data_IF_710585778048
#
_entry.id   IF_710585778048
#
_cell.length_a   1.000
_cell.length_b   1.000
_cell.length_c   1.000
_cell.angle_alpha   90.00
_cell.angle_beta   90.00
_cell.angle_gamma   90.00
#
_symmetry.space_group_name_H-M   'P 1'
#
loop_
_entity.id
_entity.type
_entity.pdbx_description
1 polymer ?
#
# COMPACT_ATOMS: atom_id res chain seq x y z
N UNK A 1 33.26 -6.65 13.92
CA UNK A 1 32.29 -5.78 14.33
C UNK A 1 31.17 -5.87 13.33
N UNK A 2 30.14 -5.83 13.84
CA UNK A 2 28.71 -5.89 13.52
C UNK A 2 28.14 -4.42 12.95
N UNK A 3 27.94 -4.37 11.56
CA UNK A 3 27.42 -3.06 11.40
C UNK A 3 26.44 -2.87 11.86
N UNK A 4 26.22 -1.26 12.63
CA UNK A 4 25.53 -0.81 13.41
C UNK A 4 24.59 0.46 12.07
N UNK A 5 23.39 0.53 12.59
CA UNK A 5 22.39 1.13 11.51
C UNK A 5 21.87 2.14 12.55
N UNK A 6 21.23 3.31 11.91
CA UNK A 6 20.66 4.35 12.76
C UNK A 6 19.82 4.97 12.24
N UNK A 7 18.15 5.08 12.27
CA UNK A 7 17.55 5.36 11.11
C UNK A 7 16.83 6.55 11.74
N UNK A 8 16.99 7.34 10.27
CA UNK A 8 16.03 9.10 10.41
C UNK A 8 14.69 8.67 10.05
N UNK A 9 13.39 8.80 10.88
CA UNK A 9 12.25 8.62 10.61
C UNK A 9 12.18 7.11 10.92
N UNK A 10 12.56 6.51 11.68
CA UNK A 10 12.29 5.03 12.04
C UNK A 10 10.61 4.67 12.17
N UNK A 11 9.95 5.18 12.50
CA UNK A 11 8.53 5.05 12.43
C UNK A 11 7.71 4.73 11.37
N UNK A 12 8.56 5.27 10.22
CA UNK A 12 7.44 5.56 9.07
C UNK A 12 7.42 3.61 8.31
N UNK A 13 6.90 3.34 7.83
CA UNK A 13 6.14 2.17 7.32
C UNK A 13 7.15 1.13 6.87
N UNK A 14 7.53 1.06 5.88
CA UNK A 14 9.17 1.25 5.39
C UNK A 14 10.22 0.85 6.05
N UNK A 15 10.69 2.44 6.73
CA UNK A 15 11.95 2.55 7.60
C UNK A 15 12.10 1.31 8.70
N UNK A 16 10.45 1.16 9.77
CA UNK A 16 10.23 0.38 10.16
C UNK A 16 10.30 -1.62 10.21
N UNK A 17 9.79 -1.47 8.95
CA UNK A 17 9.89 -3.10 8.47
C UNK A 17 11.79 -3.30 8.30
N UNK A 18 12.55 -2.21 7.69
CA UNK A 18 13.97 -2.67 7.63
C UNK A 18 14.50 -2.43 8.79
N UNK A 19 14.30 -1.76 9.55
CA UNK A 19 14.67 -1.95 10.89
C UNK A 19 14.49 -3.10 12.05
N UNK A 20 13.10 -3.88 11.77
CA UNK A 20 12.32 -5.44 12.50
C UNK A 20 13.33 -5.89 11.56
N UNK A 21 13.64 -6.18 10.52
CA UNK A 21 14.31 -7.76 9.68
C UNK A 21 15.65 -7.34 9.98
N UNK A 22 16.63 -6.03 10.32
CA UNK A 22 17.68 -6.06 10.89
C UNK A 22 17.98 -6.72 12.44
N UNK A 23 16.95 -6.21 13.38
CA UNK A 23 17.16 -6.38 14.77
C UNK A 23 16.80 -7.82 14.36
N UNK A 24 16.04 -8.46 14.10
CA UNK A 24 16.11 -10.24 13.59
C UNK A 24 17.22 -10.66 13.45
N UNK A 25 17.89 -10.47 12.69
CA UNK A 25 19.46 -10.56 12.38
C UNK A 25 20.45 -9.73 13.06
N UNK A 26 20.24 -9.52 14.46
CA UNK A 26 21.27 -9.21 15.55
C UNK A 26 21.90 -8.24 15.10
N UNK A 27 21.80 -7.12 14.31
CA UNK A 27 21.89 -6.06 14.00
C UNK A 27 21.92 -5.49 15.10
N UNK A 28 22.91 -4.01 15.67
CA UNK A 28 22.61 -2.57 16.43
C UNK A 28 22.16 -2.06 15.62
N UNK A 29 20.27 -1.82 16.24
CA UNK A 29 19.76 -0.65 15.65
C UNK A 29 19.18 0.62 16.71
N UNK A 30 19.79 1.73 15.95
CA UNK A 30 19.02 2.68 16.80
C UNK A 30 18.25 3.27 15.74
N UNK A 31 17.83 4.90 16.45
CA UNK A 31 17.19 5.98 15.20
C UNK A 31 16.01 6.68 16.33
N UNK A 32 15.40 7.74 15.11
CA UNK A 32 14.99 9.08 15.77
C UNK A 32 13.51 8.92 15.27
N UNK A 33 12.84 9.70 15.46
CA UNK A 33 11.07 9.98 15.14
C UNK A 33 10.27 10.71 15.81
N UNK A 34 9.09 12.10 15.06
CA UNK A 34 8.95 12.70 15.59
C UNK A 34 7.81 12.29 16.80
N UNK A 35 7.16 10.85 16.44
CA UNK A 35 6.13 10.51 16.80
C UNK A 35 6.23 9.46 17.73
N UNK A 36 5.70 8.89 18.64
CA UNK A 36 5.46 7.79 19.40
C UNK A 36 4.95 6.67 18.97
N UNK A 37 4.90 6.18 17.78
CA UNK A 37 3.76 5.21 16.87
C UNK A 37 3.39 4.05 17.07
N UNK A 38 2.40 3.35 16.78
CA UNK A 38 2.64 2.04 16.90
C UNK A 38 3.98 1.58 16.01
N UNK A 39 3.92 1.60 14.97
CA UNK A 39 5.24 1.24 14.27
C UNK A 39 7.08 1.00 15.18
N UNK A 40 7.43 2.73 16.24
CA UNK A 40 8.43 2.95 16.98
C UNK A 40 7.65 1.77 17.86
N UNK A 41 6.92 1.54 18.79
CA UNK A 41 6.93 0.73 19.44
C UNK A 41 7.15 -0.16 19.26
N UNK A 42 6.61 -1.15 17.81
CA UNK A 42 6.96 -2.41 17.32
C UNK A 42 8.51 -2.45 17.29
N UNK A 43 9.38 -1.49 16.90
CA UNK A 43 11.13 -1.70 16.83
C UNK A 43 11.52 -1.62 18.03
N UNK A 44 11.15 -0.86 18.88
CA UNK A 44 11.38 -0.74 20.62
C UNK A 44 11.78 -2.19 21.00
N UNK A 45 10.40 -2.54 21.05
CA UNK A 45 9.83 -4.27 21.66
C UNK A 45 10.85 -5.09 21.28
N UNK A 46 11.86 -4.89 19.73
CA UNK A 46 13.29 -5.73 19.48
C UNK A 46 14.41 -5.40 19.81
N UNK A 47 14.22 -4.04 20.72
CA UNK A 47 15.66 -3.75 21.27
C UNK A 47 16.14 -2.74 20.31
N UNK A 48 15.36 -1.86 19.47
CA UNK A 48 16.16 -0.92 19.02
C UNK A 48 16.18 0.70 19.69
N UNK A 49 17.15 1.23 20.22
CA UNK A 49 17.43 2.47 20.64
C UNK A 49 16.18 3.24 20.05
N UNK A 50 15.37 3.85 20.18
CA UNK A 50 14.53 5.17 19.37
C UNK A 50 14.75 6.34 20.21
N UNK A 51 14.68 7.33 19.93
CA UNK A 51 14.72 8.96 20.35
C UNK A 51 13.29 9.28 20.07
N UNK A 52 12.44 9.91 20.44
CA UNK A 52 11.59 10.97 19.67
C UNK A 52 12.13 12.35 19.63
N UNK A 53 12.04 13.16 18.56
CA UNK A 53 12.79 14.24 17.94
C UNK A 53 13.77 13.95 17.22
N UNK A 54 14.71 14.68 16.25
CA UNK A 54 15.51 14.80 15.80
C UNK A 54 16.50 15.84 16.52
N UNK A 55 17.86 15.01 16.78
CA UNK A 55 19.06 15.83 17.68
C UNK A 55 20.18 15.37 16.86
N UNK A 56 21.00 15.75 16.25
CA UNK A 56 22.34 15.39 16.35
C UNK A 56 23.02 14.16 17.11
N UNK A 57 22.82 14.92 18.20
CA UNK A 57 23.52 13.55 19.47
C UNK A 57 22.52 12.39 19.55
N UNK A 58 21.49 12.10 18.70
CA UNK A 58 21.21 10.51 18.84
C UNK A 58 22.05 9.73 17.43
N UNK A 59 23.01 10.38 17.12
CA UNK A 59 23.35 9.24 15.45
C UNK A 59 24.91 8.72 16.34
N UNK A 60 24.81 7.49 16.42
CA UNK A 60 26.39 6.76 16.73
C UNK A 60 27.44 7.26 15.67
N UNK A 61 28.79 7.27 16.43
CA UNK A 61 29.84 7.83 15.56
C UNK A 61 30.58 6.60 14.83
N UNK A 62 29.94 6.01 15.00
CA UNK A 62 30.11 4.76 13.94
C UNK A 62 28.95 3.67 13.23
N UNK A 63 28.61 4.43 12.76
CA UNK A 63 26.79 3.82 12.14
C UNK A 63 26.85 3.87 10.73
N UNK A 64 26.00 3.45 10.24
CA UNK A 64 25.29 3.54 8.56
C UNK A 64 24.01 4.24 9.02
N UNK A 65 24.09 5.63 8.58
CA UNK A 65 22.98 6.19 8.78
C UNK A 65 21.92 5.97 7.39
N UNK A 66 20.37 5.45 7.68
CA UNK A 66 19.51 4.92 6.60
C UNK A 66 18.44 6.65 7.15
N UNK A 67 18.04 6.77 5.60
CA UNK A 67 16.93 7.97 5.52
C UNK A 67 16.05 7.83 4.34
N UNK A 68 15.47 8.43 3.98
CA UNK A 68 14.04 8.19 3.31
C UNK A 68 14.17 9.58 2.44
N UNK A 69 13.49 9.79 1.47
CA UNK A 69 13.37 11.17 0.73
C UNK A 69 12.65 11.95 0.91
N UNK A 70 11.49 11.83 2.44
CA UNK A 70 11.11 12.49 3.14
C UNK A 70 11.87 13.59 4.46
N UNK A 71 13.10 12.64 4.19
CA UNK A 71 14.12 13.40 5.18
C UNK A 71 15.09 14.87 4.69
N UNK A 72 14.69 16.01 4.84
CA UNK A 72 14.98 17.05 4.70
C UNK A 72 16.75 16.80 4.48
N UNK A 73 17.68 17.89 4.05
CA UNK A 73 19.06 18.05 3.95
C UNK A 73 19.35 18.73 5.26
N UNK A 74 18.97 19.70 5.90
CA UNK A 74 18.92 20.35 6.85
C UNK A 74 18.95 19.89 8.24
N UNK A 75 18.52 18.55 8.06
CA UNK A 75 18.12 17.38 9.08
C UNK A 75 19.32 17.59 10.34
N UNK A 76 19.45 17.46 11.82
CA UNK A 76 20.47 17.97 12.34
C UNK A 76 21.19 16.43 12.36
N UNK A 77 20.48 15.32 11.85
CA UNK A 77 21.68 13.96 12.00
C UNK A 77 21.96 13.83 10.82
N UNK A 78 21.08 14.36 10.08
CA UNK A 78 21.92 14.32 7.70
C UNK A 78 23.27 15.26 8.60
N UNK A 79 23.13 16.33 9.15
CA UNK A 79 24.65 17.04 9.23
C UNK A 79 25.72 16.91 9.94
N UNK A 80 25.30 15.68 11.43
CA UNK A 80 26.24 15.17 11.71
C UNK A 80 27.09 13.85 11.09
N UNK A 81 26.30 13.22 10.46
CA UNK A 81 26.63 12.25 9.80
C UNK A 81 27.39 12.78 8.42
N UNK A 82 27.31 13.80 7.76
CA UNK A 82 27.72 14.54 7.16
C UNK A 82 29.19 14.77 7.52
N UNK A 83 29.68 15.71 8.41
CA UNK A 83 30.41 16.46 9.26
C UNK A 83 31.53 15.04 9.99
N UNK A 84 30.93 13.76 10.11
CA UNK A 84 31.67 12.81 10.81
C UNK A 84 31.95 12.04 9.37
N UNK A 85 31.65 12.21 7.80
CA UNK A 85 31.97 10.91 7.01
C UNK A 85 31.14 9.86 7.46
N UNK A 86 30.01 9.67 7.48
CA UNK A 86 29.40 8.51 8.10
C UNK A 86 29.03 8.40 6.81
N UNK A 87 28.47 6.82 6.36
CA UNK A 87 27.54 6.50 4.89
C UNK A 87 26.04 6.54 5.69
N UNK A 88 25.96 7.71 4.55
CA UNK A 88 24.57 7.55 4.08
C UNK A 88 23.23 7.04 3.43
N UNK A 89 22.87 5.76 3.82
CA UNK A 89 22.38 4.98 2.91
C UNK A 89 20.65 5.78 2.60
N UNK A 90 20.21 5.63 1.12
CA UNK A 90 18.89 5.70 1.45
C UNK A 90 17.53 4.06 1.59
N UNK A 91 16.82 4.21 1.81
CA UNK A 91 16.19 2.96 2.16
C UNK A 91 16.31 2.04 1.62
N UNK A 92 15.95 2.50 0.35
CA UNK A 92 15.96 1.61 -1.31
C UNK A 92 17.74 0.98 -1.25
N UNK A 93 18.98 2.00 -0.76
CA UNK A 93 20.02 0.37 -0.68
C UNK A 93 19.83 -0.10 0.19
N UNK A 94 19.68 0.24 1.55
CA UNK A 94 19.38 -0.85 2.30
C UNK A 94 18.48 -2.00 2.13
N UNK A 95 17.19 -2.28 1.19
CA UNK A 95 16.76 -3.29 1.12
C UNK A 95 17.25 -3.85 -0.19
N UNK A 96 17.71 -3.19 -0.87
CA UNK A 96 18.26 -3.56 -2.46
C UNK A 96 20.12 -4.37 -1.65
N UNK A 97 20.42 -4.24 -0.49
CA UNK A 97 21.70 -4.88 0.03
C UNK A 97 20.70 -6.26 0.84
N UNK A 98 20.13 -5.82 1.84
CA UNK A 98 18.79 -7.15 2.40
C UNK A 98 18.57 -8.12 0.80
N UNK A 99 18.56 -7.36 -0.10
CA UNK A 99 17.58 -8.71 -1.25
C UNK A 99 18.45 -9.11 -2.08
N UNK A 100 19.60 -8.96 -2.37
CA UNK A 100 20.97 -9.28 -2.62
C UNK A 100 21.36 -10.82 -2.31
N UNK A 101 21.42 -10.89 -0.13
CA UNK A 101 21.62 -12.04 0.06
C UNK A 101 20.77 -13.04 0.50
N UNK A 102 19.78 -12.62 -0.32
CA UNK A 102 18.26 -13.49 0.10
C UNK A 102 18.30 -14.66 -1.29
N UNK A 103 17.80 -15.71 -1.07
CA UNK A 103 17.92 -16.95 -1.74
C UNK A 103 16.97 -16.68 -3.10
N UNK A 104 15.55 -16.39 -2.69
CA UNK A 104 14.56 -16.48 -4.34
C UNK A 104 13.76 -15.12 -3.38
N UNK A 105 14.22 -14.05 -4.48
CA UNK A 105 13.12 -12.49 -4.20
C UNK A 105 11.84 -12.35 -5.07
N UNK A 106 11.23 -12.29 -4.64
CA UNK A 106 9.81 -11.51 -4.80
C UNK A 106 9.35 -10.48 -4.64
N UNK A 107 9.49 -9.87 -5.41
CA UNK A 107 9.11 -8.30 -5.60
C UNK A 107 7.58 -7.71 -6.51
N UNK A 108 7.08 -7.09 -5.75
CA UNK A 108 5.81 -6.34 -6.20
C UNK A 108 5.93 -5.15 -6.59
N UNK A 109 5.22 -4.48 -7.31
CA UNK A 109 5.32 -3.51 -8.18
C UNK A 109 4.35 -3.10 -8.76
N UNK A 110 3.94 -1.97 -9.24
CA UNK A 110 3.07 -1.11 -10.01
C UNK A 110 2.67 0.10 -9.36
N UNK A 111 1.53 0.64 -9.79
CA UNK A 111 1.29 2.01 -8.95
C UNK A 111 0.63 1.76 -8.27
N UNK A 112 -0.21 0.94 -8.44
CA UNK A 112 -1.60 0.33 -7.19
C UNK A 112 -1.51 -1.06 -7.05
N UNK A 113 -1.71 -1.67 -5.92
CA UNK A 113 -1.93 -2.88 -5.28
C UNK A 113 -0.82 -3.60 -4.28
N UNK A 114 0.79 -3.14 -4.67
CA UNK A 114 1.90 -3.28 -3.91
C UNK A 114 1.71 -3.54 -2.98
N UNK A 115 1.06 -3.05 -1.61
CA UNK A 115 1.10 -3.69 -0.72
C UNK A 115 0.51 -4.59 -0.31
N UNK A 116 -1.16 -4.70 -0.55
CA UNK A 116 -2.01 -5.61 -0.89
C UNK A 116 -1.45 -7.06 -1.42
N UNK A 117 -1.11 -6.69 -1.80
CA UNK A 117 -0.23 -8.14 -3.10
C UNK A 117 1.19 -8.74 -2.58
N UNK A 118 2.11 -7.94 -1.94
CA UNK A 118 3.29 -8.17 -1.23
C UNK A 118 2.48 -8.91 0.32
N UNK A 119 1.70 -8.19 0.96
CA UNK A 119 0.67 -8.94 2.14
C UNK A 119 0.38 -9.73 2.24
N UNK A 120 -0.17 -10.28 1.08
CA UNK A 120 -1.45 -11.39 1.10
C UNK A 120 -0.04 -12.67 0.72
N UNK A 121 1.07 -12.19 -0.09
CA UNK A 121 1.60 -13.30 -0.42
C UNK A 121 2.64 -13.76 0.89
N UNK A 122 3.11 -12.69 1.49
CA UNK A 122 4.06 -13.22 3.13
C UNK A 122 2.57 -13.52 3.95
N UNK A 123 1.65 -13.32 4.10
CA UNK A 123 0.49 -13.82 4.28
C UNK A 123 0.02 -15.33 4.39
N UNK A 124 0.03 -15.73 3.20
CA UNK A 124 -0.50 -17.22 2.72
C UNK A 124 0.89 -17.86 2.79
N UNK A 125 2.36 -17.54 2.44
CA UNK A 125 3.40 -18.44 3.01
C UNK A 125 3.62 -18.69 4.44
N UNK A 126 3.17 -17.31 5.08
CA UNK A 126 3.39 -17.61 6.42
C UNK A 126 2.45 -19.40 7.49
N UNK A 127 0.94 -18.22 6.79
CA UNK A 127 0.07 -19.69 7.49
C UNK A 127 0.30 -20.90 6.86
N UNK A 128 1.25 -21.21 5.69
CA UNK A 128 0.98 -22.40 5.33
C UNK A 128 2.59 -23.11 5.72
N UNK A 129 3.34 -22.09 6.54
CA UNK A 129 4.33 -22.96 7.71
C UNK A 129 6.04 -22.69 6.66
N UNK A 130 5.73 -22.01 5.57
CA UNK A 130 6.70 -22.11 4.74
C UNK A 130 7.96 -20.76 5.12
N UNK A 131 7.65 -20.44 6.16
CA UNK A 131 8.60 -19.45 7.41
C UNK A 131 9.19 -17.68 6.18
N UNK A 132 8.53 -17.53 4.91
CA UNK A 132 9.24 -16.62 4.41
C UNK A 132 9.91 -15.34 5.06
N UNK A 133 11.00 -14.55 4.65
CA UNK A 133 11.25 -13.54 5.49
C UNK A 133 10.45 -12.67 4.31
N UNK A 134 10.38 -11.42 4.73
CA UNK A 134 9.15 -10.14 4.13
C UNK A 134 9.67 -8.81 4.65
N UNK A 135 9.95 -7.61 4.37
CA UNK A 135 9.18 -6.50 4.16
C UNK A 135 7.97 -5.76 3.65
N UNK A 136 6.96 -5.19 4.40
CA UNK A 136 5.73 -5.54 3.28
C UNK A 136 5.27 -3.49 3.56
N UNK A 137 4.48 -3.08 3.18
CA UNK A 137 4.36 -1.66 3.01
C UNK A 137 2.96 -1.40 4.30
N UNK A 138 2.89 -2.14 5.30
CA UNK A 138 1.60 -1.98 5.88
C UNK A 138 1.97 -3.63 7.12
N UNK A 139 1.24 -2.82 7.88
CA UNK A 139 0.87 -4.60 9.21
C UNK A 139 0.07 -5.26 8.52
N UNK A 140 0.48 -6.65 8.63
CA UNK A 140 -0.15 -7.63 8.52
C UNK A 140 -1.28 -8.05 9.40
N UNK A 141 -2.50 -7.75 9.51
CA UNK A 141 -3.71 -7.46 10.92
C UNK A 141 -3.57 -9.02 11.27
N UNK A 142 -3.73 -10.13 10.35
CA UNK A 142 -3.68 -11.29 11.33
C UNK A 142 -2.10 -11.67 12.10
N UNK A 143 -1.23 -11.22 11.71
CA UNK A 143 0.26 -11.69 12.32
C UNK A 143 0.74 -10.38 12.84
N UNK A 144 0.21 -9.87 12.81
CA UNK A 144 0.54 -8.32 13.33
C UNK A 144 2.06 -7.55 13.58
N UNK A 145 2.42 -7.80 12.14
CA UNK A 145 3.54 -7.34 11.39
C UNK A 145 4.20 -6.51 10.29
N UNK A 146 4.89 -6.25 9.98
CA UNK A 146 5.30 -5.71 8.10
C UNK A 146 6.64 -6.41 7.91
N UNK A 147 7.16 -6.85 8.83
CA UNK A 147 8.56 -7.67 8.60
C UNK A 147 8.59 -8.85 9.30
N UNK A 148 9.58 -9.95 8.83
CA UNK A 148 9.83 -11.00 8.94
C UNK A 148 11.48 -11.33 8.72
N UNK A 149 12.44 -12.07 9.63
CA UNK A 149 13.49 -12.67 8.94
C UNK A 149 13.61 -14.24 9.42
N UNK A 150 13.15 -14.84 8.54
CA UNK A 150 12.84 -16.43 8.71
C UNK A 150 14.49 -17.34 7.92
N UNK A 151 14.69 -16.19 7.22
CA UNK A 151 16.21 -16.87 6.62
C UNK A 151 15.90 -18.77 5.85
N UNK A 152 14.50 -18.68 4.94
CA UNK A 152 14.17 -19.58 4.51
C UNK A 152 14.09 -19.13 2.42
N UNK A 153 13.93 -19.78 2.22
CA UNK A 153 13.64 -19.99 0.62
C UNK A 153 13.53 -18.57 0.38
N UNK A 154 12.49 -17.90 0.66
CA UNK A 154 11.49 -16.51 0.01
C UNK A 154 11.93 -15.32 0.77
N UNK A 155 12.20 -14.50 -0.13
CA UNK A 155 12.06 -12.91 0.78
C UNK A 155 10.83 -12.33 -0.23
N UNK A 156 10.10 -11.63 0.41
CA UNK A 156 8.98 -11.04 -0.16
C UNK A 156 9.41 -9.45 0.35
N UNK A 157 8.80 -8.50 -0.72
CA UNK A 157 9.09 -6.82 -0.30
C UNK A 157 8.05 -6.55 -1.87
N UNK A 158 7.79 -5.36 -1.06
CA UNK A 158 7.02 -4.14 -2.05
C UNK A 158 8.27 -3.46 -2.47
N UNK A 159 8.14 -3.01 -3.82
CA UNK A 159 8.88 -2.36 -4.95
C UNK A 159 8.15 -1.36 -4.87
N UNK A 160 8.70 0.41 -4.43
CA UNK A 160 8.28 1.72 -4.96
C UNK A 160 8.73 2.00 -6.05
N UNK A 161 8.05 2.61 -6.69
CA UNK A 161 8.73 3.62 -7.83
C UNK A 161 8.52 4.71 -7.80
N UNK A 162 7.91 5.47 -6.92
CA UNK A 162 7.36 6.67 -6.34
C UNK A 162 9.22 7.70 -6.58
N UNK A 163 10.04 7.62 -6.53
CA UNK A 163 11.27 7.90 -6.73
C UNK A 163 12.21 8.11 -7.57
N UNK A 164 11.63 6.49 -8.36
CA UNK A 164 12.47 5.92 -9.76
C UNK A 164 13.87 5.18 -9.16
N UNK A 165 14.12 4.69 -7.55
CA UNK A 165 14.92 3.81 -6.68
C UNK A 165 14.61 2.50 -7.01
N UNK A 166 13.12 2.28 -7.83
CA UNK A 166 12.89 0.58 -8.39
C UNK A 166 14.48 -0.04 -9.01
N UNK A 167 14.67 0.76 -9.75
CA UNK A 167 15.81 0.48 -10.42
C UNK A 167 17.35 -0.35 -10.02
N UNK A 168 17.14 -0.01 -8.73
CA UNK A 168 18.38 -0.63 -7.68
C UNK A 168 18.08 -2.16 -7.43
N UNK A 169 16.66 -3.02 -7.71
CA UNK A 169 16.47 -4.03 -7.44
C UNK A 169 16.95 -5.08 -8.46
N UNK A 170 16.72 -6.11 -8.57
CA UNK A 170 17.13 -7.73 -8.94
C UNK A 170 16.65 -8.90 -8.60
N UNK A 171 15.03 -8.72 -8.48
CA UNK A 171 14.60 -9.70 -8.03
C UNK A 171 14.64 -10.84 -9.05
N UNK A 172 14.16 -12.45 -8.67
CA UNK A 172 13.88 -13.50 -8.99
C UNK A 172 12.43 -13.74 -10.27
N UNK A 173 11.73 -13.02 -9.03
CA UNK A 173 10.17 -12.83 -9.56
C UNK A 173 9.55 -11.27 -9.14
N UNK A 174 9.16 -10.92 -10.43
CA UNK A 174 8.47 -9.66 -9.93
C UNK A 174 7.13 -9.33 -10.90
N UNK A 175 6.26 -8.74 -9.75
CA UNK A 175 5.02 -8.76 -10.18
C UNK A 175 4.97 -7.30 -10.59
N UNK A 176 4.39 -7.05 -11.68
CA UNK A 176 4.04 -5.72 -12.64
C UNK A 176 2.39 -5.63 -12.45
N UNK A 177 1.64 -5.01 -11.60
CA UNK A 177 0.15 -5.19 -10.96
C UNK A 177 -0.40 -4.30 -12.51
N UNK A 178 0.43 -2.39 -12.22
CA UNK A 178 -0.61 -1.38 -13.40
C UNK A 178 0.53 -0.83 -13.37
N UNK A 179 0.82 0.18 -14.60
CA UNK A 179 1.27 0.94 -14.52
C UNK A 179 0.43 3.02 -15.11
N UNK A 180 0.42 3.68 -13.93
CA UNK A 180 -0.40 4.44 -14.27
C UNK A 180 -0.02 6.00 -14.45
N UNK A 181 -0.29 7.15 -15.01
CA UNK A 181 0.35 8.32 -14.22
C UNK A 181 0.24 8.15 -13.35
N UNK A 182 1.26 8.61 -11.97
CA UNK A 182 1.00 9.20 -10.71
C UNK A 182 2.07 9.67 -10.29
N UNK A 183 2.59 9.77 -9.19
CA UNK A 183 3.85 10.92 -8.61
C UNK A 183 4.89 11.68 -9.80
N UNK A 184 3.57 12.80 -10.54
CA UNK A 184 3.75 13.76 -11.41
C UNK A 184 5.06 14.52 -11.00
N UNK A 185 5.18 14.68 -9.61
CA UNK A 185 6.25 15.66 -8.86
C UNK A 185 7.77 15.00 -9.12
N UNK A 186 7.80 13.65 -9.58
CA UNK A 186 8.67 12.78 -10.41
C UNK A 186 9.12 12.78 -11.32
N UNK A 187 7.93 12.08 -11.90
CA UNK A 187 7.80 11.88 -13.63
C UNK A 187 7.10 12.80 -14.30
N UNK A 188 7.87 13.34 -14.83
CA UNK A 188 7.66 15.07 -15.28
C UNK A 188 6.58 14.53 -16.68
N UNK A 189 6.97 13.67 -17.36
CA UNK A 189 5.99 13.42 -18.86
C UNK A 189 5.41 12.17 -18.37
N UNK A 190 4.50 11.89 -17.06
CA UNK A 190 3.81 11.24 -16.34
C UNK A 190 4.24 9.55 -16.83
N UNK A 191 3.33 8.68 -17.44
CA UNK A 191 3.42 7.44 -17.82
C UNK A 191 4.96 7.27 -18.97
N UNK A 192 5.01 7.85 -19.79
CA UNK A 192 6.06 7.95 -20.37
C UNK A 192 7.25 7.32 -19.92
N UNK A 193 7.68 8.47 -18.76
CA UNK A 193 9.07 8.47 -17.51
C UNK A 193 8.65 7.19 -16.55
N UNK A 194 7.29 6.95 -16.29
CA UNK A 194 7.21 5.52 -15.57
C UNK A 194 7.69 4.32 -16.84
N UNK A 195 7.19 4.21 -17.81
CA UNK A 195 7.96 3.26 -18.60
C UNK A 195 9.15 3.07 -19.04
N UNK A 196 9.44 4.36 -18.99
CA UNK A 196 11.30 4.47 -19.20
C UNK A 196 11.99 3.94 -18.20
N UNK A 197 11.57 4.32 -16.71
CA UNK A 197 11.95 3.74 -15.07
C UNK A 197 12.01 1.76 -15.25
N UNK A 198 10.88 1.58 -15.37
CA UNK A 198 10.19 -0.06 -15.61
C UNK A 198 11.35 -0.77 -16.99
N UNK A 199 11.37 0.07 -18.01
CA UNK A 199 12.50 -0.57 -18.58
C UNK A 199 13.90 -0.95 -18.17
N UNK A 200 14.14 0.14 -17.79
CA UNK A 200 15.79 0.44 -16.86
C UNK A 200 15.53 -0.82 -15.91
N UNK A 201 14.60 -1.24 -14.59
CA UNK A 201 14.42 -1.57 -14.01
C UNK A 201 14.77 -3.63 -14.57
N UNK A 202 13.49 -3.42 -15.54
CA UNK A 202 13.00 -4.90 -16.07
C UNK A 202 14.60 -5.18 -16.67
N UNK A 203 15.73 -4.08 -17.13
CA UNK A 203 16.67 -4.85 -18.25
C UNK A 203 17.98 -5.41 -17.42
N UNK A 204 17.61 -5.10 -15.95
CA UNK A 204 18.77 -5.30 -14.64
C UNK A 204 18.01 -6.49 -14.23
N UNK A 205 17.13 -6.88 -14.15
CA UNK A 205 16.96 -8.59 -13.46
C UNK A 205 18.24 -9.49 -13.21
N UNK A 206 17.65 -10.29 -12.16
CA UNK A 206 18.22 -11.70 -12.32
C UNK A 206 18.31 -12.75 -13.26
N UNK A 207 19.42 -13.59 -13.35
CA UNK A 207 19.20 -14.53 -14.57
C UNK A 207 18.01 -15.54 -14.66
N UNK A 208 17.20 -15.39 -15.51
CA UNK A 208 15.93 -16.51 -15.61
C UNK A 208 15.11 -15.89 -14.95
N UNK A 209 14.84 -14.57 -14.73
CA UNK A 209 14.09 -13.95 -13.79
C UNK A 209 12.88 -13.79 -14.09
N UNK A 210 11.28 -14.16 -13.76
CA UNK A 210 10.41 -13.87 -13.98
C UNK A 210 9.24 -12.45 -13.78
N UNK A 211 8.76 -12.55 -14.89
CA UNK A 211 7.94 -10.81 -14.78
C UNK A 211 6.51 -11.24 -15.12
N UNK A 212 5.66 -11.50 -13.85
CA UNK A 212 4.31 -11.59 -13.76
C UNK A 212 3.59 -10.38 -14.29
N UNK A 213 3.02 -10.32 -15.54
CA UNK A 213 2.47 -9.17 -16.30
C UNK A 213 0.83 -9.15 -16.21
N UNK A 214 0.41 -7.88 -15.60
CA UNK A 214 -1.12 -7.53 -15.87
C UNK A 214 -1.56 -7.19 -17.00
N UNK A 215 -1.68 -8.09 -18.29
CA UNK A 215 -2.17 -7.30 -19.32
C UNK A 215 -3.70 -6.83 -19.76
N UNK A 216 -3.97 -6.48 -18.87
CA UNK A 216 -5.73 -5.88 -18.90
C UNK A 216 -5.25 -4.45 -18.33
N UNK A 217 -3.89 -3.78 -18.19
CA UNK A 217 -3.82 -2.49 -18.00
C UNK A 217 -2.66 -2.12 -18.85
N UNK A 218 -3.71 -1.20 -19.60
CA UNK A 218 -2.97 -0.43 -20.88
C UNK A 218 -1.17 -0.29 -20.52
N UNK A 219 -0.78 0.37 -19.33
CA UNK A 219 1.16 0.63 -19.53
C UNK A 219 1.12 -0.29 -19.27
N UNK A 220 1.21 -1.63 -18.81
CA UNK A 220 1.49 -2.97 -18.46
C UNK A 220 1.75 -3.62 -20.09
N UNK A 221 0.60 -3.41 -20.98
CA UNK A 221 0.58 -4.35 -22.18
C UNK A 221 1.55 -3.12 -23.08
N UNK A 222 1.84 -1.45 -22.67
CA UNK A 222 2.74 -1.41 -23.49
C UNK A 222 4.24 -1.44 -23.40
N UNK A 223 4.53 -1.92 -21.74
CA UNK A 223 5.80 -2.28 -21.29
C UNK A 223 5.67 -3.82 -21.78
N UNK A 224 5.14 -4.95 -21.97
CA UNK A 224 5.51 -6.10 -23.03
C UNK A 224 5.41 -6.41 -24.37
N UNK A 225 4.66 -4.94 -24.83
CA UNK A 225 4.99 -4.83 -26.18
C UNK A 225 6.15 -4.76 -26.28
N UNK A 226 6.65 -3.48 -25.80
CA UNK A 226 8.29 -2.71 -25.25
C UNK A 226 9.67 -4.02 -25.50
N UNK A 227 9.14 -5.12 -24.75
CA UNK A 227 10.64 -6.05 -24.80
C UNK A 227 9.99 -6.70 -25.44
N UNK A 228 8.86 -7.39 -26.68
CA UNK A 228 8.51 -7.88 -27.50
C UNK A 228 9.41 -7.88 -28.66
N UNK A 229 9.70 -6.19 -28.61
CA UNK A 229 10.61 -5.84 -29.76
C UNK A 229 12.25 -5.39 -29.81
N UNK A 230 12.21 -5.62 -27.87
CA UNK A 230 13.97 -5.39 -27.61
C UNK A 230 13.74 -6.59 -26.63
N UNK A 231 14.25 -7.22 -26.77
CA UNK A 231 14.63 -8.36 -25.74
C UNK A 231 15.34 -8.28 -24.75
N UNK A 232 14.24 -8.91 -24.03
CA UNK A 232 14.80 -8.86 -22.05
C UNK A 232 16.12 -9.55 -21.74
N UNK A 233 16.96 -8.67 -21.38
CA UNK A 233 18.42 -9.25 -20.35
C UNK A 233 18.24 -10.90 -20.02
N UNK A 234 19.34 -11.13 -19.41
CA UNK A 234 19.22 -12.29 -18.44
C UNK A 234 18.50 -13.23 -18.77
N UNK A 235 18.05 -13.77 -19.85
CA UNK A 235 16.89 -14.66 -19.99
C UNK A 235 15.78 -14.73 -19.20
N UNK A 236 15.38 -13.59 -18.78
CA UNK A 236 14.02 -13.21 -18.43
C UNK A 236 12.74 -13.33 -19.29
N UNK A 237 11.70 -13.95 -18.80
CA UNK A 237 10.55 -14.17 -19.19
C UNK A 237 9.06 -13.47 -18.62
N UNK A 238 7.95 -12.56 -19.22
CA UNK A 238 7.22 -12.02 -19.37
C UNK A 238 6.21 -13.60 -18.96
N UNK A 239 5.56 -13.55 -17.69
CA UNK A 239 4.24 -14.66 -18.06
C UNK A 239 2.59 -13.41 -17.20
N UNK A 240 1.95 -13.94 -18.44
CA UNK A 240 0.70 -12.93 -18.34
C UNK A 240 0.08 -13.28 -17.97
N UNK A 241 -1.11 -12.49 -17.17
CA UNK A 241 -2.27 -12.94 -16.51
C UNK A 241 -3.19 -11.64 -16.74
N UNK A 242 -4.80 -11.58 -16.45
CA UNK A 242 -5.73 -11.13 -16.81
C UNK A 242 -6.84 -11.78 -16.49
N UNK A 243 -8.19 -10.96 -16.14
CA UNK A 243 -9.63 -11.43 -15.57
C UNK A 243 -10.51 -11.67 -17.25
N UNK A 244 -10.30 -12.89 -17.59
CA UNK A 244 -11.28 -13.30 -18.57
C UNK A 244 -10.45 -13.50 -20.07
N UNK A 245 -9.23 -13.14 -20.21
CA UNK A 245 -8.36 -12.43 -21.46
C UNK A 245 -7.85 -14.24 -21.95
N UNK A 246 -6.93 -14.28 -22.84
CA UNK A 246 -6.57 -15.52 -23.28
C UNK A 246 -4.57 -15.03 -23.13
N UNK A 247 -4.38 -15.74 -21.65
CA UNK A 247 -3.29 -14.83 -21.32
C UNK A 247 -2.69 -16.48 -20.10
N UNK A 248 -1.55 -16.36 -19.69
CA UNK A 248 -0.78 -17.72 -19.22
C UNK A 248 -1.99 -18.13 -17.88
N UNK A 249 -2.28 -16.74 -17.24
CA UNK A 249 -3.11 -17.20 -15.94
C UNK A 249 -4.43 -16.65 -16.55
N UNK A 250 -5.20 -16.89 -16.11
CA UNK A 250 -6.73 -15.92 -16.51
C UNK A 250 -7.78 -16.05 -15.04
N UNK A 251 -8.25 -15.33 -14.56
CA UNK A 251 -8.99 -15.73 -13.68
C UNK A 251 -10.57 -15.23 -14.05
N UNK A 252 -11.75 -16.47 -14.02
CA UNK A 252 -13.00 -16.70 -14.84
C UNK A 252 -13.61 -16.83 -13.71
N UNK A 253 -15.35 -17.19 -14.15
CA UNK A 253 -16.76 -17.37 -13.26
C UNK A 253 -16.33 -16.23 -12.25
N UNK A 254 -15.93 -15.18 -11.86
CA UNK A 254 -15.79 -14.72 -10.45
C UNK A 254 -17.31 -14.43 -10.49
N UNK A 255 -17.58 -14.74 -9.09
CA UNK A 255 -18.53 -14.51 -8.29
C UNK A 255 -18.84 -13.57 -7.03
N UNK A 256 -19.47 -12.57 -6.79
CA UNK A 256 -18.66 -11.54 -5.80
C UNK A 256 -19.86 -11.61 -4.80
N UNK A 257 -19.84 -12.70 -3.55
CA UNK A 257 -20.76 -12.58 -2.72
C UNK A 257 -20.81 -11.94 -1.38
N UNK A 258 -21.64 -11.86 -0.27
CA UNK A 258 -21.38 -11.29 0.86
C UNK A 258 -20.23 -11.51 1.55
N UNK A 259 -19.77 -12.55 1.85
CA UNK A 259 -18.42 -12.66 2.85
C UNK A 259 -17.58 -13.18 1.37
N UNK A 260 -17.40 -13.45 0.34
CA UNK A 260 -16.96 -14.38 -0.58
C UNK A 260 -16.52 -13.67 -1.73
N UNK A 261 -15.50 -13.48 -1.96
CA UNK A 261 -15.31 -13.75 -3.49
C UNK A 261 -14.68 -14.72 -4.05
N UNK A 262 -15.52 -15.53 -4.70
CA UNK A 262 -14.89 -17.24 -5.51
C UNK A 262 -14.68 -16.87 -7.11
N UNK A 263 -13.91 -17.53 -7.71
CA UNK A 263 -13.29 -17.62 -9.09
C UNK A 263 -12.26 -18.94 -8.97
N UNK A 264 -12.83 -19.12 -10.88
CA UNK A 264 -11.68 -20.12 -10.85
C UNK A 264 -10.63 -19.67 -11.67
N UNK A 265 -9.12 -19.93 -11.55
CA UNK A 265 -7.83 -19.70 -11.71
C UNK A 265 -7.76 -20.83 -12.83
N UNK A 266 -7.40 -20.26 -14.24
CA UNK A 266 -6.65 -21.10 -15.47
C UNK A 266 -5.46 -20.72 -15.44
N UNK A 267 -4.59 -21.55 -15.77
CA UNK A 267 -3.22 -21.42 -16.49
C UNK A 267 -2.81 -22.45 -17.90
N UNK A 268 -2.48 -21.55 -18.79
CA UNK A 268 -2.80 -22.22 -20.09
C UNK A 268 -3.82 -22.95 -20.45
N UNK A 269 -4.91 -22.46 -20.35
CA UNK A 269 -6.27 -22.45 -20.99
C UNK A 269 -6.64 -24.41 -19.60
N UNK A 270 -5.77 -24.38 -18.89
CA UNK A 270 -6.20 -25.43 -18.18
C UNK A 270 -7.13 -25.08 -16.40
N UNK A 271 -7.88 -25.54 -15.87
CA UNK A 271 -8.29 -25.57 -14.66
C UNK A 271 -7.22 -25.51 -14.26
N UNK A 272 -6.67 -25.12 -12.68
CA UNK A 272 -6.17 -25.21 -11.86
C UNK A 272 -6.90 -25.02 -10.28
N UNK A 273 -7.73 -24.19 -10.10
CA UNK A 273 -8.19 -24.37 -8.91
C UNK A 273 -9.53 -23.65 -8.82
N UNK A 274 -10.52 -23.42 -8.11
CA UNK A 274 -11.49 -22.08 -7.96
C UNK A 274 -11.23 -21.74 -6.40
N UNK A 275 -10.71 -20.69 -6.47
CA UNK A 275 -9.97 -19.74 -5.62
C UNK A 275 -10.73 -19.20 -4.61
N UNK A 276 -11.08 -18.59 -2.91
CA UNK A 276 -12.21 -18.20 -2.37
C UNK A 276 -11.21 -17.16 -2.16
N UNK A 277 -11.84 -15.99 -1.82
CA UNK A 277 -11.18 -14.59 -1.15
C UNK A 277 -11.61 -14.06 -0.03
N UNK A 278 -11.29 -13.29 1.14
CA UNK A 278 -12.57 -12.67 1.41
C UNK A 278 -12.53 -11.33 1.07
N UNK A 279 -11.55 -10.74 0.51
CA UNK A 279 -11.12 -9.36 -0.36
C UNK A 279 -12.14 -9.22 -0.85
N UNK A 280 -12.93 -8.09 -1.45
CA UNK A 280 -14.15 -7.27 -2.25
C UNK A 280 -13.19 -6.71 -3.28
N UNK A 281 -13.76 -6.65 -4.33
CA UNK A 281 -13.52 -5.89 -5.71
C UNK A 281 -12.56 -6.30 -6.59
N UNK A 282 -12.82 -6.41 -8.02
CA UNK A 282 -12.26 -6.82 -8.73
C UNK A 282 -10.71 -6.56 -8.32
N UNK A 283 -10.61 -5.14 -8.01
CA UNK A 283 -8.79 -5.11 -8.22
C UNK A 283 -7.76 -6.64 -7.17
N UNK A 284 -9.36 -6.73 -6.32
CA UNK A 284 -8.34 -8.00 -5.10
C UNK A 284 -8.47 -9.45 -5.85
N UNK A 285 -9.41 -9.45 -7.02
CA UNK A 285 -9.08 -10.42 -7.74
C UNK A 285 -7.75 -10.80 -8.69
N UNK A 286 -7.35 -9.32 -9.44
CA UNK A 286 -6.00 -9.53 -9.59
C UNK A 286 -4.83 -9.43 -8.77
N UNK A 287 -5.14 -8.96 -7.40
CA UNK A 287 -3.93 -9.15 -6.64
C UNK A 287 -4.00 -10.51 -5.93
N UNK A 288 -5.14 -11.41 -5.81
CA UNK A 288 -4.70 -12.70 -5.80
C UNK A 288 -4.17 -13.22 -6.88
N UNK A 289 -4.88 -13.05 -8.34
CA UNK A 289 -4.28 -13.80 -9.31
C UNK A 289 -2.77 -13.91 -9.50
N UNK A 290 -2.33 -12.40 -9.29
CA UNK A 290 -0.92 -12.48 -9.35
C UNK A 290 -0.04 -12.86 -8.01
N UNK A 291 -0.50 -13.07 -7.03
CA UNK A 291 -0.03 -13.88 -5.80
C UNK A 291 0.02 -15.45 -6.03
N UNK A 292 -1.17 -15.91 -6.21
CA UNK A 292 -1.41 -17.51 -6.68
C UNK A 292 -0.25 -17.70 -8.26
N UNK A 293 -0.38 -16.57 -9.19
CA UNK A 293 0.79 -16.87 -10.58
C UNK A 293 2.16 -17.39 -10.14
N UNK A 294 2.20 -16.00 -8.92
CA UNK A 294 3.43 -16.11 -8.69
C UNK A 294 4.63 -17.17 -7.98
N UNK A 295 3.46 -17.20 -7.05
CA UNK A 295 3.89 -18.45 -6.36
C UNK A 295 3.72 -20.23 -7.22
N UNK A 296 2.78 -20.50 -7.81
CA UNK A 296 2.82 -21.34 -8.56
C UNK A 296 4.62 -21.51 -9.56
N UNK A 297 4.83 -20.51 -9.94
CA UNK A 297 6.19 -20.23 -11.00
C UNK A 297 7.11 -19.94 -10.00
N UNK A 298 6.74 -19.89 -8.80
CA UNK A 298 7.84 -19.75 -7.77
C UNK A 298 8.57 -21.49 -7.32
N UNK A 299 7.64 -22.65 -7.77
CA UNK A 299 7.38 -24.33 -7.61
C UNK A 299 6.12 -24.45 -6.14
N UNK A 300 5.54 -23.16 -5.78
CA UNK A 300 5.14 -23.75 -4.16
C UNK A 300 4.25 -24.63 -4.36
N UNK A 301 3.75 -25.88 -3.52
CA UNK A 301 3.09 -26.27 -3.99
C UNK A 301 1.56 -25.71 -3.39
N UNK A 302 0.58 -25.45 -4.28
CA UNK A 302 -0.49 -24.33 -4.01
C UNK A 302 -1.49 -25.21 -3.36
N UNK A 303 -1.75 -26.46 -3.18
CA UNK A 303 -2.57 -27.14 -1.87
C UNK A 303 -2.30 -26.57 -0.58
N UNK A 304 -1.19 -26.12 -0.32
CA UNK A 304 -0.84 -25.69 0.95
C UNK A 304 -1.28 -24.43 1.51
N UNK A 305 -0.97 -23.72 0.10
CA UNK A 305 -1.27 -21.79 0.38
C UNK A 305 -2.89 -21.42 0.28
N UNK A 306 -3.45 -22.40 -1.31
CA UNK A 306 -4.81 -22.05 -1.17
C UNK A 306 -5.89 -22.03 -0.06
N UNK A 307 -5.83 -22.74 0.90
CA UNK A 307 -6.75 -22.39 2.33
C UNK A 307 -6.60 -21.18 2.93
N UNK A 308 -5.71 -20.47 2.54
CA UNK A 308 -5.20 -19.53 3.33
C UNK A 308 -5.44 -17.92 2.88
N UNK A 309 -5.95 -18.38 1.28
CA UNK A 309 -6.30 -16.96 0.89
C UNK A 309 -7.77 -16.28 1.03
N UNK A 310 -8.98 -17.80 1.68
CA UNK A 310 -9.63 -17.74 2.39
C UNK A 310 -9.57 -16.37 3.21
N UNK A 311 -8.79 -16.50 4.39
CA UNK A 311 -8.50 -16.07 5.33
C UNK A 311 -7.43 -14.60 5.59
N UNK A 312 -7.13 -14.27 4.87
CA UNK A 312 -6.28 -12.51 4.43
C UNK A 312 -7.69 -11.75 4.37
N UNK A 313 -7.66 -10.88 5.38
CA UNK A 313 -8.66 -9.80 5.66
C UNK A 313 -8.05 -8.77 4.86
N UNK A 314 -7.28 -8.10 4.33
CA UNK A 314 -6.13 -7.27 3.63
C UNK A 314 -5.18 -6.50 4.53
N UNK A 315 -4.84 -5.79 4.01
CA UNK A 315 -3.65 -4.84 4.86
C UNK A 315 -4.75 -3.81 5.57
N UNK A 316 -4.03 -3.74 6.71
CA UNK A 316 -4.37 -2.46 7.41
C UNK A 316 -4.95 -1.16 6.83
N UNK A 317 -6.10 -0.78 6.94
CA UNK A 317 -6.64 0.63 5.99
C UNK A 317 -6.71 0.10 4.46
N UNK A 318 -6.81 -0.62 4.72
CA UNK A 318 -7.22 -0.97 2.46
C UNK A 318 -8.85 -1.95 2.92
N UNK A 319 -10.22 -0.95 3.16
CA UNK A 319 -11.28 -1.02 2.74
C UNK A 319 -11.65 -1.94 4.80
N UNK A 320 -10.81 -1.64 5.40
CA UNK A 320 -10.44 -2.16 6.90
C UNK A 320 -11.57 -1.91 7.55
N UNK A 321 -12.67 -2.92 8.11
CA UNK A 321 -13.65 -2.43 8.69
C UNK A 321 -13.33 -2.04 10.34
N UNK A 322 -13.73 -0.63 10.98
CA UNK A 322 -13.20 -0.57 11.96
C UNK A 322 -13.91 -0.91 13.34
N UNK A 323 -15.21 -0.97 12.86
CA UNK A 323 -16.71 -1.19 14.05
C UNK A 323 -17.97 -1.10 13.58
N UNK A 324 -18.80 -1.58 14.42
CA UNK A 324 -20.14 -1.39 14.12
C UNK A 324 -20.73 -0.51 15.11
N UNK A 325 -21.78 0.11 14.97
CA UNK A 325 -22.76 0.56 15.96
C UNK A 325 -24.57 0.63 15.75
N UNK A 326 -25.45 0.01 16.17
CA UNK A 326 -27.08 0.68 15.95
C UNK A 326 -27.05 0.84 14.25
N UNK A 327 -26.64 -0.59 13.80
CA UNK A 327 -26.53 -1.13 12.24
C UNK A 327 -25.64 -0.33 11.41
N UNK A 328 -25.02 0.46 11.83
CA UNK A 328 -23.93 1.73 11.13
C UNK A 328 -22.61 1.06 11.40
N UNK A 329 -22.31 0.70 9.47
CA UNK A 329 -21.09 -0.36 9.86
C UNK A 329 -19.66 0.83 9.00
N UNK A 330 -18.67 0.73 9.92
CA UNK A 330 -17.61 1.97 9.41
C UNK A 330 -16.16 1.36 8.72
N UNK A 331 -15.65 1.63 7.74
CA UNK A 331 -14.71 1.09 7.03
C UNK A 331 -13.78 2.75 7.02
N UNK A 332 -11.93 2.05 6.98
CA UNK A 332 -11.21 3.10 6.95
C UNK A 332 -10.34 2.23 5.58
N UNK A 333 -10.30 3.42 4.49
CA UNK A 333 -9.22 3.12 3.16
C UNK A 333 -8.30 3.81 3.30
N UNK A 334 -6.97 3.51 2.79
CA UNK A 334 -6.33 4.59 2.13
C UNK A 334 -6.19 5.13 0.93
N UNK A 335 -7.11 4.96 0.52
CA UNK A 335 -7.55 5.43 -1.32
C UNK A 335 -7.19 6.89 -1.39
N UNK A 336 -6.57 7.67 -2.03
CA UNK A 336 -6.23 8.82 -1.92
C UNK A 336 -5.76 9.44 -3.55
N UNK A 337 -6.04 8.41 -4.08
CA UNK A 337 -5.97 8.43 -5.86
C UNK A 337 -6.86 8.53 -6.42
N UNK A 338 -7.64 9.40 -7.65
CA UNK A 338 -9.05 8.90 -8.03
C UNK A 338 -9.19 7.75 -8.32
N UNK A 339 -8.37 6.80 -9.09
CA UNK A 339 -8.27 5.26 -9.78
C UNK A 339 -8.65 4.22 -8.09
N UNK A 340 -7.69 4.67 -7.12
CA UNK A 340 -8.57 4.07 -5.84
C UNK A 340 -9.56 4.06 -5.12
N UNK A 341 -9.74 5.45 -5.02
CA UNK A 341 -11.28 5.72 -4.44
C UNK A 341 -12.42 4.92 -5.29
N UNK A 342 -12.38 5.29 -6.79
CA UNK A 342 -12.91 4.61 -7.34
C UNK A 342 -13.29 3.25 -7.70
N UNK A 343 -11.99 2.58 -6.66
CA UNK A 343 -12.01 0.86 -6.86
C UNK A 343 -12.55 0.52 -5.48
N UNK A 344 -11.88 1.76 -4.39
CA UNK A 344 -12.97 1.45 -3.39
C UNK A 344 -14.18 1.00 -3.26
N UNK A 345 -14.95 2.56 -3.75
CA UNK A 345 -15.98 2.66 -3.91
C UNK A 345 -17.08 1.67 -4.22
N UNK A 346 -16.39 1.05 -5.86
CA UNK A 346 -16.88 0.50 -6.57
C UNK A 346 -17.34 -0.88 -5.89
N UNK A 347 -16.25 -1.20 -4.86
CA UNK A 347 -16.26 -2.29 -3.89
C UNK A 347 -17.51 -2.44 -2.99
N UNK A 348 -18.19 -1.31 -2.39
CA UNK A 348 -19.34 -1.17 -2.07
C UNK A 348 -20.67 -1.19 -2.14
N UNK A 349 -20.61 -1.84 -3.75
CA UNK A 349 -21.71 -2.13 -4.31
C UNK A 349 -22.14 -3.52 -4.09
N UNK A 350 -21.68 -4.46 -3.13
CA UNK A 350 -21.80 -5.34 -2.46
C UNK A 350 -23.29 -5.01 -1.42
N UNK A 351 -23.06 -4.20 -0.27
CA UNK A 351 -24.10 -3.47 0.43
C UNK A 351 -25.02 -3.44 -0.16
N UNK A 352 -25.65 -4.37 -0.53
CA UNK A 352 -27.19 -4.44 -1.11
C UNK A 352 -28.23 -3.17 -0.26
N UNK A 353 -28.42 -2.64 -0.18
CA UNK A 353 -30.16 -1.91 0.27
C UNK A 353 -29.28 -1.21 1.52
N UNK A 354 -28.18 -0.76 1.78
CA UNK A 354 -27.31 0.27 2.44
C UNK A 354 -27.40 1.49 1.79
N UNK A 355 -27.21 2.64 2.77
CA UNK A 355 -26.60 3.93 2.54
C UNK A 355 -25.24 4.53 2.34
N UNK A 356 -24.47 4.27 1.61
CA UNK A 356 -23.11 4.39 1.45
C UNK A 356 -22.54 6.16 1.38
N UNK A 357 -21.73 6.49 2.40
CA UNK A 357 -21.09 7.68 2.86
C UNK A 357 -20.19 7.94 2.59
N UNK A 358 -19.52 7.79 1.26
CA UNK A 358 -17.67 8.24 1.61
C UNK A 358 -17.21 9.37 2.31
N UNK A 359 -16.14 9.67 2.89
CA UNK A 359 -15.51 10.63 4.06
C UNK A 359 -14.13 11.03 3.39
N UNK A 360 -14.09 11.80 2.30
CA UNK A 360 -12.78 12.04 1.81
C UNK A 360 -11.86 13.16 2.50
N UNK A 361 -10.90 12.98 2.63
CA UNK A 361 -10.06 13.27 2.98
C UNK A 361 -8.61 14.11 1.97
N UNK A 362 -8.84 14.87 1.46
CA UNK A 362 -7.72 15.54 -0.32
C UNK A 362 -6.52 15.40 1.03
N UNK A 363 -4.89 14.03 0.01
CA UNK A 363 -4.40 14.43 0.32
C UNK A 363 -3.13 15.04 -0.57
N UNK A 364 -2.39 16.06 -0.17
CA UNK A 364 -1.51 16.74 -0.61
C UNK A 364 -2.39 17.98 -1.60
N UNK A 365 -1.79 18.96 -1.61
CA UNK A 365 -2.37 20.07 -2.42
C UNK A 365 -2.12 19.97 -3.85
N UNK A 366 -1.26 20.09 -4.16
CA UNK A 366 -0.19 19.50 -5.77
C UNK A 366 -1.14 18.20 -6.27
N UNK A 367 -1.50 17.40 -5.07
CA UNK A 367 -2.69 16.08 -5.90
C UNK A 367 -3.37 16.29 -6.20
N UNK A 368 -4.06 17.44 -5.26
CA UNK A 368 -5.70 17.74 -5.63
C UNK A 368 -5.81 18.36 -6.38
N UNK A 369 -4.61 19.59 -6.98
CA UNK A 369 -4.32 19.97 -7.55
C UNK A 369 -4.68 19.47 -9.08
N UNK A 370 -4.15 18.46 -9.74
CA UNK A 370 -2.93 17.41 -10.80
C UNK A 370 -4.33 17.06 -10.81
N UNK A 371 -5.24 16.19 -10.27
CA UNK A 371 -5.86 14.97 -10.59
C UNK A 371 -7.81 15.69 -9.74
N UNK A 372 -7.66 17.14 -10.11
CA UNK A 372 -8.66 17.62 -9.71
C UNK A 372 -9.94 16.88 -10.55
N UNK A 373 -9.87 16.78 -12.06
CA UNK A 373 -11.05 16.73 -13.00
C UNK A 373 -11.32 14.95 -12.79
N UNK A 374 -9.93 14.54 -12.41
CA UNK A 374 -10.10 12.62 -12.65
C UNK A 374 -11.03 12.57 -11.12
N UNK A 375 -10.88 13.72 -9.86
CA UNK A 375 -11.46 13.28 -8.35
C UNK A 375 -12.98 13.31 -8.33
N UNK A 376 -13.61 14.35 -9.67
CA UNK A 376 -14.89 14.73 -9.70
C UNK A 376 -15.29 13.38 -10.39
N UNK A 377 -15.07 12.30 -10.68
CA UNK A 377 -15.65 11.24 -11.72
C UNK A 377 -15.46 9.79 -10.59
N UNK A 378 -14.89 10.19 -9.48
CA UNK A 378 -14.48 8.88 -8.58
C UNK A 378 -15.76 8.65 -7.42
N UNK A 379 -16.86 9.25 -7.45
CA UNK A 379 -17.53 9.15 -6.25
C UNK A 379 -19.42 8.77 -6.66
N UNK A 380 -18.71 8.42 -8.23
CA UNK A 380 -20.36 7.70 -8.97
C UNK A 380 -21.09 6.76 -7.91
N UNK A 381 -19.93 6.01 -7.06
CA UNK A 381 -21.03 4.88 -6.81
C UNK A 381 -21.21 4.78 -4.99
N UNK A 382 -21.69 6.14 -4.36
CA UNK A 382 -22.09 6.47 -3.47
C UNK A 382 -23.61 6.94 -3.38
N UNK A 383 -23.78 7.09 -1.67
CA UNK A 383 -25.24 7.65 -1.54
C UNK A 383 -25.27 9.47 -1.01
N UNK A 384 -23.74 9.66 -0.61
CA UNK A 384 -23.43 10.24 -0.29
C UNK A 384 -22.01 11.00 -0.03
N UNK A 385 -21.08 12.11 -0.35
CA UNK A 385 -19.82 12.45 -0.19
C UNK A 385 -19.77 13.66 1.27
N UNK A 386 -19.06 13.58 1.99
CA UNK A 386 -18.91 14.50 2.85
C UNK A 386 -17.08 14.47 2.58
N UNK A 387 -16.77 15.95 2.62
CA UNK A 387 -15.23 16.21 2.07
C UNK A 387 -14.41 17.25 3.18
N UNK A 388 -13.60 16.59 4.03
CA UNK A 388 -12.99 17.36 4.98
C UNK A 388 -11.66 18.25 4.46
N UNK A 389 -11.15 18.84 5.57
CA UNK A 389 -9.77 19.97 5.27
C UNK A 389 -8.95 18.61 4.58
N UNK A 390 -8.44 19.46 3.59
CA UNK A 390 -6.72 19.26 2.87
C UNK A 390 -5.99 18.53 3.72
N UNK A 391 -5.43 17.48 3.93
CA UNK A 391 -4.16 17.21 4.84
C UNK A 391 -2.70 17.79 3.49
N UNK A 392 -2.06 18.56 4.25
CA UNK A 392 -1.10 18.80 3.71
C UNK A 392 0.13 18.23 2.89
N UNK A 393 0.69 17.69 4.67
CA UNK A 393 1.77 16.26 4.27
C UNK A 393 2.47 16.92 3.96
N UNK A 394 2.98 17.87 4.90
CA UNK A 394 4.61 18.82 4.61
C UNK A 394 4.39 20.31 3.51
N UNK A 395 3.44 20.25 2.58
CA UNK A 395 3.46 21.31 1.18
C UNK A 395 2.56 22.56 2.19
N UNK A 396 2.76 23.98 1.38
CA UNK A 396 1.98 25.40 1.65
C UNK A 396 0.49 24.86 1.25
N UNK A 397 -0.05 26.04 1.15
CA UNK A 397 -1.56 25.90 0.84
C UNK A 397 -1.14 26.26 -0.38
N UNK A 398 -1.87 26.26 -2.21
CA UNK A 398 -2.11 26.54 -2.72
C UNK A 398 -2.81 27.44 -3.02
N UNK A 399 -3.28 28.65 -3.48
CA UNK A 399 -4.42 29.30 -3.70
C UNK A 399 -5.21 28.91 -4.82
N UNK A 400 -6.32 28.44 -4.31
CA UNK A 400 -7.86 28.32 -5.20
C UNK A 400 -8.19 27.25 -4.91
N UNK A 401 -7.01 25.70 -3.98
CA UNK A 401 -6.95 24.85 -4.15
C UNK A 401 -7.33 24.28 -2.74
N UNK A 402 -8.73 24.10 -2.13
CA UNK A 402 -9.15 23.89 -1.05
C UNK A 402 -10.42 22.71 -1.25
N UNK A 403 -10.75 22.38 0.04
CA UNK A 403 -11.71 21.49 0.30
C UNK A 403 -12.95 21.72 -0.36
N UNK A 404 -13.31 23.22 0.13
CA UNK A 404 -14.42 24.19 -0.01
C UNK A 404 -14.80 24.16 -1.85
N UNK A 405 -13.86 24.86 -2.30
CA UNK A 405 -13.54 25.26 -3.42
C UNK A 405 -13.81 23.23 -4.33
N UNK A 406 -13.21 22.70 -3.85
CA UNK A 406 -13.17 21.47 -4.22
C UNK A 406 -14.92 20.75 -4.29
N UNK A 407 -15.30 20.68 -3.03
CA UNK A 407 -16.71 20.24 -3.04
C UNK A 407 -17.92 20.96 -3.28
N UNK A 408 -17.55 22.50 -3.73
CA UNK A 408 -18.56 23.15 -4.34
C UNK A 408 -18.67 22.62 -6.02
N UNK A 409 -17.22 22.62 -6.57
CA UNK A 409 -17.76 21.97 -8.14
C UNK A 409 -18.11 20.87 -7.99
N UNK A 410 -17.40 19.79 -6.92
CA UNK A 410 -17.94 18.50 -7.12
C UNK A 410 -19.68 18.29 -7.09
N UNK A 411 -20.30 19.11 -6.18
CA UNK A 411 -21.99 19.24 -6.08
C UNK A 411 -22.58 20.05 -7.66
N UNK A 412 -22.03 20.27 -8.10
CA UNK A 412 -22.59 20.67 -9.76
C UNK A 412 -22.09 19.84 -10.84
N UNK A 413 -20.75 18.82 -10.38
CA UNK A 413 -20.21 17.42 -11.62
C UNK A 413 -21.24 16.73 -11.10
N UNK A 414 -21.95 16.29 -9.86
CA UNK A 414 -22.40 14.54 -9.54
C UNK A 414 -23.76 15.24 -8.77
N UNK A 415 -24.77 14.36 -9.17
CA UNK A 415 -26.35 14.43 -8.66
C UNK A 415 -26.19 13.49 -7.55
N UNK A 416 -25.40 13.51 -6.51
CA UNK A 416 -25.24 13.26 -5.25
C UNK A 416 -25.18 14.04 -4.23
N UNK A 417 -25.62 13.73 -2.94
CA UNK A 417 -25.39 14.93 -1.79
C UNK A 417 -23.91 15.32 -1.44
N UNK A 418 -23.51 16.04 -1.22
CA UNK A 418 -22.13 16.59 -1.00
C UNK A 418 -21.74 17.90 -0.05
N UNK A 419 -21.02 17.74 1.04
CA UNK A 419 -20.59 18.60 2.01
C UNK A 419 -19.38 18.70 2.19
N UNK A 420 -19.20 20.06 2.68
CA UNK A 420 -17.45 20.31 3.49
C UNK A 420 -17.82 20.10 4.85
N UNK A 421 -17.21 19.16 5.85
CA UNK A 421 -16.82 19.06 7.17
C UNK A 421 -15.48 19.54 7.35
N UNK A 422 -15.71 20.85 8.35
CA UNK A 422 -13.99 21.74 8.59
C UNK A 422 -13.86 21.07 9.87
N UNK A 423 -12.17 20.89 10.15
CA UNK A 423 -11.64 20.71 11.50
C UNK A 423 -11.25 19.55 11.53
N UNK A 424 -10.57 19.19 12.61
CA UNK A 424 -10.13 17.97 13.38
C UNK A 424 -10.76 16.91 12.88
N UNK A 425 -10.59 15.68 12.65
CA UNK A 425 -11.32 14.33 12.57
C UNK A 425 -12.45 14.18 14.22
N UNK A 426 -11.83 14.73 15.13
CA UNK A 426 -13.13 14.58 16.04
C UNK A 426 -13.75 15.93 16.27
N UNK A 427 -13.92 16.81 15.18
CA UNK A 427 -14.79 17.24 14.77
C UNK A 427 -15.28 17.51 14.12
N UNK A 428 -15.26 16.51 13.32
CA UNK A 428 -15.86 15.82 11.86
C UNK A 428 -16.49 14.86 12.09
N UNK A 429 -15.69 13.87 13.29
CA UNK A 429 -17.06 13.03 13.61
C UNK A 429 -17.98 13.78 14.75
N UNK A 430 -18.15 14.65 15.29
CA UNK A 430 -19.41 15.13 15.75
C UNK A 430 -20.53 15.92 14.83
N UNK A 431 -19.70 16.39 14.25
CA UNK A 431 -20.79 17.06 12.75
C UNK A 431 -21.46 15.63 11.96
N UNK A 432 -20.45 14.25 11.73
CA UNK A 432 -21.03 13.92 11.20
C UNK A 432 -22.12 12.71 11.73
N UNK A 433 -21.89 12.62 12.91
CA UNK A 433 -22.24 11.16 13.91
C UNK A 433 -24.04 12.13 14.12
N UNK A 434 -24.71 12.88 14.48
CA UNK A 434 -26.07 13.08 14.51
C UNK A 434 -26.84 12.98 13.36
N UNK A 435 -26.01 12.59 11.90
CA UNK A 435 -26.97 12.77 10.68
C UNK A 435 -26.90 10.97 10.17
N UNK A 436 -25.98 10.08 10.90
CA UNK A 436 -26.27 8.75 10.33
C UNK A 436 -27.27 8.47 11.00
N UNK A 437 -27.50 7.21 10.09
CA UNK A 437 -29.01 6.35 10.40
C UNK A 437 -28.78 4.85 10.38
N UNK A 438 -28.98 3.85 10.95
CA UNK A 438 -29.25 2.42 10.75
C UNK A 438 -29.38 2.25 9.15
N UNK A 439 -28.36 1.18 9.11
CA UNK A 439 -28.33 0.91 7.73
C UNK A 439 -27.26 1.69 7.14
N UNK A 440 -26.71 2.37 7.46
CA UNK A 440 -25.52 3.49 7.04
C UNK A 440 -23.84 2.74 6.90
N UNK A 441 -23.63 3.12 5.82
CA UNK A 441 -21.84 2.26 5.48
C UNK A 441 -21.09 3.99 5.52
N UNK A 442 -20.36 3.77 6.87
CA UNK A 442 -18.84 5.05 6.55
C UNK A 442 -18.08 4.91 5.96
N UNK A 443 -17.38 4.71 4.75
CA UNK A 443 -16.00 4.92 4.67
C UNK A 443 -15.20 6.11 4.41
N UNK A 444 -14.35 5.79 5.49
CA UNK A 444 -13.34 7.31 5.23
C UNK A 444 -11.87 6.73 4.08
N UNK A 445 -11.87 7.68 3.70
CA UNK A 445 -10.52 7.85 1.94
C UNK A 445 -9.82 8.83 2.36
N UNK A 446 -8.44 8.11 2.98
CA UNK A 446 -7.08 8.93 2.77
C UNK A 446 -6.31 8.70 3.01
N UNK A 447 -4.97 9.34 2.53
CA UNK A 447 -3.68 8.83 3.09
C UNK A 447 -3.58 9.61 4.67
N UNK A 448 -3.80 10.66 5.27
CA UNK A 448 -3.84 11.29 5.91
C UNK A 448 -4.64 10.78 7.72
N UNK A 449 -5.11 11.68 8.23
CA UNK A 449 -5.26 11.39 9.50
C UNK A 449 -6.95 10.88 9.57
N UNK A 450 -7.52 11.11 8.35
CA UNK A 450 -9.00 10.30 8.25
C UNK A 450 -9.10 9.16 9.08
N UNK A 451 -7.70 8.45 8.97
CA UNK A 451 -7.97 6.92 9.78
C UNK A 451 -8.25 7.02 10.94
N UNK A 452 -8.29 8.23 11.81
CA UNK A 452 -8.98 8.65 13.24
C UNK A 452 -10.59 8.43 12.85
N UNK A 453 -10.96 8.80 12.20
CA UNK A 453 -12.72 9.04 11.87
C UNK A 453 -13.45 8.08 12.84
N UNK A 454 -13.13 6.47 12.30
CA UNK A 454 -13.96 5.76 12.53
C UNK A 454 -14.18 5.43 13.69
N UNK A 455 -12.78 5.71 14.77
CA UNK A 455 -12.41 5.29 16.35
C UNK A 455 -13.04 6.51 16.93
N UNK A 456 -13.11 7.90 16.43
CA UNK A 456 -14.04 8.99 17.05
C UNK A 456 -15.54 8.69 16.96
N UNK A 457 -16.32 8.15 15.91
CA UNK A 457 -17.71 8.05 15.55
C UNK A 457 -17.77 6.92 16.96
N UNK A 458 -16.73 5.88 17.13
CA UNK A 458 -17.21 4.42 18.04
C UNK A 458 -17.20 5.51 20.09
N UNK A 459 -16.27 6.16 19.71
CA UNK A 459 -16.21 6.99 20.89
C UNK A 459 -17.41 7.89 21.07
N UNK A 460 -17.95 8.34 20.54
CA UNK A 460 -19.25 9.51 20.47
C UNK A 460 -20.60 7.96 20.90
N UNK A 461 -20.32 7.42 20.34
CA UNK A 461 -21.50 6.25 20.35
C UNK A 461 -21.28 5.37 21.78
N UNK A 462 -20.41 5.48 22.27
CA UNK A 462 -19.95 4.41 23.65
C UNK A 462 -20.04 5.81 24.72
N UNK A 463 -20.03 7.02 24.15
CA UNK A 463 -20.19 8.56 25.17
C UNK A 463 -21.92 8.27 24.91
N UNK A 464 -22.58 8.62 24.33
CA UNK A 464 -23.72 9.03 24.71
C UNK A 464 -25.00 7.57 24.81
N UNK A 465 -24.02 6.53 25.33
CA UNK A 465 -24.34 4.94 25.63
C UNK A 465 -24.32 5.05 27.03
N UNK A 466 -23.24 5.65 27.89
CA UNK A 466 -23.02 5.62 29.01
C UNK A 466 -24.10 7.21 29.94
N UNK A 467 -24.50 8.17 29.13
CA UNK A 467 -25.13 9.27 29.64
C UNK A 467 -26.84 8.71 29.45
N UNK A 468 -27.04 7.93 28.94
CA UNK A 468 -28.50 7.01 28.71
C UNK A 468 -28.94 6.15 29.44
N UNK A 469 -28.20 5.67 30.28
CA UNK A 469 -27.86 5.06 31.74
C UNK A 469 -27.73 5.58 32.94
#
# INVERSE_FOLDING_TARGET
>A
MKKKYHFIAIGGVGMSGLAKYLLQNDFEVSGSDINDSKYVQGVRKLGAKVHIGHDENNVPDDCIVVASTAIRENNPEIQKAKRLGLPIWHRSDLLAEIAQHEPYFIGFSGTHGKTTTSGLCSYVLEKANLKPSYIVGGIIPEINTNANAAHDKFFIAELDESDGTIVKYSPNLVVVNNLEPDHLDFYKNGLESILETFEKFLSNLRENAIIMANTDNEGVKRLVKYFTEHKLSHNAKFVTYSIGGNTDYSAKNINYGEEYTVFDIYYKGELQTTLKICLKGVHNVYNSLAVWGSLHQAGVQMDLVNPHFATFTGMGRRFQKVGEFDGISIYDDYAHHPTEIKATLSSSKSFKNRNVIAVFQPHRYTRLQNLWNEFMGAFSDVDRVVVTDVYAASEDPIEGVNSEAFTNELKEKIDIPCENLKGDMKTVAKQLFPTLKSGDVVIGLGAGTITALGKELLALHDEGAKVGK
#
